data_IF_358878273052
#
_entry.id   IF_358878273052
#
_cell.length_a   1.000
_cell.length_b   1.000
_cell.length_c   1.000
_cell.angle_alpha   90.00
_cell.angle_beta   90.00
_cell.angle_gamma   90.00
#
_symmetry.space_group_name_H-M   'P 1'
#
loop_
_entity.id
_entity.type
_entity.pdbx_description
1 polymer ?
#
# COMPACT_ATOMS: atom_id res chain seq x y z
N UNK A 1 -13.27 20.69 19.77
CA UNK A 1 -13.86 19.18 19.55
C UNK A 1 -12.41 18.88 19.82
N UNK A 2 -12.42 18.49 21.31
CA UNK A 2 -11.61 17.45 21.46
C UNK A 2 -11.37 16.12 20.26
N UNK A 3 -10.50 15.22 20.30
CA UNK A 3 -10.40 13.86 19.45
C UNK A 3 -10.76 12.99 19.90
N UNK A 4 -10.93 12.75 21.39
CA UNK A 4 -11.66 11.81 22.15
C UNK A 4 -13.60 11.96 21.67
N UNK A 5 -13.61 13.59 21.70
CA UNK A 5 -15.24 13.83 21.23
C UNK A 5 -15.32 13.26 19.81
N UNK A 6 -14.80 13.68 18.62
CA UNK A 6 -14.65 13.25 17.40
C UNK A 6 -14.73 11.92 17.61
N UNK A 7 -14.12 11.32 17.94
CA UNK A 7 -13.81 9.69 17.77
C UNK A 7 -15.28 8.75 17.97
N UNK A 8 -15.50 9.58 19.37
CA UNK A 8 -17.09 8.99 20.21
C UNK A 8 -18.34 9.11 19.06
N UNK A 9 -18.54 10.43 18.38
CA UNK A 9 -19.14 10.53 17.56
C UNK A 9 -19.28 9.80 16.00
N UNK A 10 -18.07 9.72 15.75
CA UNK A 10 -17.93 9.08 14.40
C UNK A 10 -18.58 7.31 15.31
N UNK A 11 -18.13 6.89 16.17
CA UNK A 11 -18.37 5.53 16.13
C UNK A 11 -19.87 5.65 16.58
N UNK A 12 -20.71 6.27 17.09
CA UNK A 12 -22.07 6.34 17.22
C UNK A 12 -22.84 6.45 15.73
N UNK A 13 -21.96 7.44 15.02
CA UNK A 13 -22.83 7.30 13.59
C UNK A 13 -22.26 6.11 12.81
N UNK A 14 -21.38 5.26 13.17
CA UNK A 14 -20.98 4.12 12.16
C UNK A 14 -22.08 3.08 13.28
N UNK A 15 -22.35 2.84 14.10
CA UNK A 15 -22.81 2.09 15.01
C UNK A 15 -24.62 2.31 14.22
N UNK A 16 -25.01 3.60 13.93
CA UNK A 16 -26.22 3.98 13.86
C UNK A 16 -26.40 3.46 11.50
N UNK A 17 -25.83 3.79 11.32
CA UNK A 17 -25.42 3.15 10.11
C UNK A 17 -25.41 1.86 9.89
N UNK A 18 -24.39 0.88 10.49
CA UNK A 18 -24.41 -0.44 11.08
C UNK A 18 -26.03 -0.94 11.33
N UNK A 19 -26.60 -0.69 11.94
CA UNK A 19 -28.09 -1.20 12.43
C UNK A 19 -28.88 -0.73 11.43
N UNK A 20 -28.86 0.51 10.81
CA UNK A 20 -30.13 0.50 9.70
C UNK A 20 -29.40 -0.48 8.27
N UNK A 21 -28.43 -0.61 8.00
CA UNK A 21 -28.27 -1.41 7.21
C UNK A 21 -28.99 -2.85 7.59
N UNK A 22 -28.41 -3.04 8.48
CA UNK A 22 -28.94 -4.88 9.41
C UNK A 22 -30.67 -5.06 9.26
N UNK A 23 -31.59 -3.84 9.30
CA UNK A 23 -32.67 -4.06 9.47
C UNK A 23 -33.22 -3.83 7.80
N UNK A 24 -32.48 -3.00 6.82
CA UNK A 24 -33.00 -3.47 5.86
C UNK A 24 -32.76 -4.55 4.95
N UNK A 25 -32.03 -5.56 5.43
CA UNK A 25 -31.65 -6.23 4.61
C UNK A 25 -31.60 -7.93 5.39
N UNK A 26 -32.55 -7.74 6.99
CA UNK A 26 -32.85 -8.75 7.45
C UNK A 26 -33.72 -9.84 6.05
N UNK A 27 -33.66 -11.27 6.03
CA UNK A 27 -34.16 -12.22 5.56
C UNK A 27 -34.01 -11.87 4.16
N UNK A 28 -32.78 -11.51 3.32
CA UNK A 28 -32.62 -10.96 1.68
C UNK A 28 -31.13 -11.81 1.77
N UNK A 29 -31.40 -12.32 0.37
CA UNK A 29 -29.64 -13.36 0.15
C UNK A 29 -28.82 -12.08 -0.92
N UNK A 30 -28.09 -11.23 0.46
CA UNK A 30 -27.60 -10.03 0.71
C UNK A 30 -26.24 -10.54 -0.65
N UNK A 31 -26.02 -9.57 -1.88
CA UNK A 31 -25.05 -9.05 -2.09
C UNK A 31 -24.01 -8.36 -1.62
N UNK A 32 -23.36 -8.77 -1.31
CA UNK A 32 -21.79 -8.31 0.16
C UNK A 32 -21.51 -7.05 -0.91
N UNK A 33 -21.03 -7.04 -2.39
CA UNK A 33 -20.77 -5.98 -2.72
C UNK A 33 -21.27 -4.85 -3.12
N UNK A 34 -22.73 -5.04 -3.17
CA UNK A 34 -23.60 -4.18 -2.72
C UNK A 34 -24.04 -3.48 -1.89
N UNK A 35 -24.25 -3.88 -0.53
CA UNK A 35 -24.02 -3.56 0.85
C UNK A 35 -22.98 -2.88 0.90
N UNK A 36 -21.61 -3.44 0.63
CA UNK A 36 -20.58 -2.47 1.11
C UNK A 36 -20.23 -1.13 -0.15
N UNK A 37 -20.74 -0.98 -1.29
CA UNK A 37 -20.95 0.34 -1.59
C UNK A 37 -21.90 1.06 -1.31
N UNK A 38 -22.63 0.58 -0.62
CA UNK A 38 -24.11 1.33 0.24
C UNK A 38 -23.48 1.80 1.25
N UNK A 39 -23.27 0.81 1.64
CA UNK A 39 -22.15 1.38 3.35
C UNK A 39 -20.99 2.50 3.28
N UNK A 40 -20.35 2.37 1.86
CA UNK A 40 -19.38 3.75 1.76
C UNK A 40 -20.15 4.43 1.69
N UNK A 41 -21.11 4.67 0.56
CA UNK A 41 -21.72 5.62 -0.02
C UNK A 41 -22.78 6.47 1.57
N UNK A 42 -23.35 5.62 2.72
CA UNK A 42 -23.89 6.28 4.08
C UNK A 42 -22.74 7.10 4.45
N UNK A 43 -22.00 6.17 4.87
CA UNK A 43 -20.87 6.69 5.84
C UNK A 43 -20.15 8.03 4.89
N UNK A 44 -19.69 8.63 3.86
CA UNK A 44 -19.41 9.49 3.33
C UNK A 44 -20.22 10.48 3.13
N UNK A 45 -21.68 10.38 3.27
CA UNK A 45 -22.84 11.23 3.32
C UNK A 45 -23.16 11.39 4.74
N UNK A 46 -23.07 10.44 5.74
CA UNK A 46 -22.78 11.37 7.03
C UNK A 46 -22.06 12.46 7.69
N UNK A 47 -20.47 11.52 7.06
CA UNK A 47 -19.41 12.46 7.50
C UNK A 47 -18.77 13.51 6.32
N UNK A 48 -19.87 13.90 5.87
CA UNK A 48 -19.46 15.17 5.03
C UNK A 48 -18.01 15.46 4.39
N UNK A 49 -17.80 14.02 4.28
CA UNK A 49 -16.47 13.87 3.87
C UNK A 49 -16.78 13.49 1.80
N UNK A 50 -16.13 14.53 1.58
CA UNK A 50 -15.94 14.65 -0.26
C UNK A 50 -15.53 13.54 -0.10
N UNK A 51 -16.02 12.82 -1.45
CA UNK A 51 -15.42 11.69 -1.88
C UNK A 51 -14.05 11.72 -2.78
N UNK A 52 -13.02 10.91 -1.91
CA UNK A 52 -11.63 11.18 -2.27
C UNK A 52 -11.97 10.54 -4.02
N UNK A 53 -11.63 11.46 -4.66
CA UNK A 53 -11.94 11.36 -6.05
C UNK A 53 -11.78 9.97 -6.08
N UNK A 54 -12.44 9.42 -6.45
CA UNK A 54 -12.30 7.64 -7.44
C UNK A 54 -11.57 7.84 -8.44
N UNK A 55 -11.75 8.80 -9.30
CA UNK A 55 -11.59 9.31 -10.57
C UNK A 55 -10.20 8.98 -11.19
N UNK A 56 -8.78 8.71 -10.44
CA UNK A 56 -7.77 8.26 -11.01
C UNK A 56 -7.01 7.42 -9.87
N UNK A 57 -7.44 6.13 -9.90
CA UNK A 57 -6.33 4.97 -9.86
C UNK A 57 -5.71 5.06 -11.31
N UNK A 58 -4.64 5.71 -11.34
CA UNK A 58 -3.47 5.82 -11.91
C UNK A 58 -3.36 3.89 -12.17
N UNK A 59 -3.55 3.57 -13.76
CA UNK A 59 -2.73 2.22 -13.41
C UNK A 59 -1.11 2.24 -13.75
N UNK A 60 -0.83 1.13 -12.95
CA UNK A 60 0.36 1.12 -12.05
C UNK A 60 1.54 0.56 -13.91
N UNK A 61 2.53 0.90 -14.09
CA UNK A 61 3.00 0.68 -15.64
C UNK A 61 4.10 -0.12 -14.97
N UNK A 62 4.85 -0.65 -15.87
CA UNK A 62 5.30 -2.12 -15.27
C UNK A 62 6.58 -1.85 -15.10
N UNK A 63 7.11 -0.79 -14.94
CA UNK A 63 7.90 0.20 -14.32
C UNK A 63 8.27 1.16 -13.83
N UNK A 64 8.09 1.07 -12.40
CA UNK A 64 8.32 2.47 -11.63
C UNK A 64 9.94 2.99 -11.31
N UNK A 65 10.10 4.43 -11.50
CA UNK A 65 11.05 4.81 -10.86
C UNK A 65 11.28 4.31 -9.79
N UNK A 66 12.75 4.22 -8.47
CA UNK A 66 12.39 3.79 -7.08
C UNK A 66 13.58 4.97 -6.20
N UNK A 67 13.54 5.49 -4.89
CA UNK A 67 14.34 5.76 -4.12
C UNK A 67 14.56 4.85 -3.01
N UNK A 68 15.60 4.98 -2.94
CA UNK A 68 16.26 3.93 -1.82
C UNK A 68 16.66 4.45 -0.39
N UNK A 69 15.55 4.45 0.50
CA UNK A 69 15.50 4.87 1.97
C UNK A 69 16.36 3.60 3.23
N UNK A 70 17.19 3.77 3.53
CA UNK A 70 17.55 3.26 4.67
C UNK A 70 17.32 3.47 6.28
N UNK A 71 17.11 2.75 6.65
CA UNK A 71 16.71 3.42 8.37
C UNK A 71 16.96 1.98 9.17
N UNK A 72 17.12 2.19 10.56
CA UNK A 72 17.29 1.63 11.52
C UNK A 72 16.39 1.56 12.31
N UNK A 73 16.12 0.48 12.90
CA UNK A 73 15.18 -0.42 13.90
C UNK A 73 15.87 -1.17 15.27
N UNK A 74 16.22 -0.85 16.30
CA UNK A 74 17.21 -1.54 16.97
C UNK A 74 18.15 -1.71 16.67
N UNK A 75 18.56 -3.09 16.88
CA UNK A 75 20.45 -3.28 15.96
C UNK A 75 19.62 -3.59 14.48
N UNK A 76 18.66 -3.69 13.49
CA UNK A 76 18.55 -4.53 12.90
C UNK A 76 18.31 -3.07 11.76
N UNK A 77 18.95 -3.81 10.31
CA UNK A 77 19.18 -2.59 9.21
C UNK A 77 18.53 -2.75 8.46
N UNK A 78 17.14 -1.86 7.89
CA UNK A 78 16.07 -1.83 7.48
C UNK A 78 16.44 -1.32 5.66
N UNK A 79 15.47 -1.67 4.71
CA UNK A 79 15.50 -0.82 3.72
C UNK A 79 14.03 -0.49 3.08
N UNK A 80 13.38 0.99 2.86
CA UNK A 80 12.21 0.83 2.20
C UNK A 80 12.84 1.36 0.26
N UNK A 81 12.06 0.61 -0.48
CA UNK A 81 12.50 0.88 -1.82
C UNK A 81 11.05 1.82 -2.39
N UNK A 82 10.71 2.69 -2.57
CA UNK A 82 10.02 3.42 -2.17
C UNK A 82 9.51 3.66 -4.06
N UNK A 83 8.81 2.83 -4.37
CA UNK A 83 8.14 3.44 -6.08
C UNK A 83 7.26 4.36 -6.40
N UNK A 84 7.97 5.42 -7.18
CA UNK A 84 7.71 6.70 -7.76
C UNK A 84 6.79 6.70 -8.85
N UNK A 85 5.39 7.19 -9.56
CA UNK A 85 4.70 7.58 -10.69
C UNK A 85 4.65 8.78 -10.62
N UNK A 86 5.11 9.11 -11.67
CA UNK A 86 5.45 10.73 -11.68
C UNK A 86 6.14 11.79 -11.07
N UNK A 87 6.92 10.98 -10.03
CA UNK A 87 7.59 11.66 -8.78
C UNK A 87 6.84 11.19 -7.64
N UNK A 88 5.72 10.95 -7.50
CA UNK A 88 5.33 10.74 -6.51
C UNK A 88 5.22 10.01 -5.99
N UNK A 89 4.90 9.59 -4.39
CA UNK A 89 5.04 7.88 -3.66
C UNK A 89 3.80 6.88 -4.08
N UNK A 90 3.85 6.06 -4.97
CA UNK A 90 3.36 5.28 -5.39
C UNK A 90 2.64 3.59 -4.38
N UNK A 91 4.15 3.19 -4.40
CA UNK A 91 4.09 1.97 -3.56
C UNK A 91 5.14 2.08 -2.68
N UNK A 92 5.44 0.73 -1.89
CA UNK A 92 6.73 0.65 -0.96
C UNK A 92 6.60 -0.87 -0.72
N UNK A 93 8.00 -0.88 -0.82
CA UNK A 93 8.21 -2.61 -0.30
C UNK A 93 9.43 -2.09 0.70
N UNK A 94 9.26 -3.21 2.07
CA UNK A 94 10.28 -2.98 3.08
C UNK A 94 10.60 -4.09 3.56
N UNK A 95 11.75 -4.44 3.97
CA UNK A 95 12.58 -5.61 4.93
C UNK A 95 13.46 -5.09 5.25
N UNK A 96 14.45 -6.25 5.81
CA UNK A 96 15.78 -6.71 6.58
C UNK A 96 16.74 -6.36 5.30
N UNK A 97 17.65 -5.96 5.51
CA UNK A 97 18.95 -5.57 5.06
C UNK A 97 20.05 -6.79 5.28
N UNK A 98 19.64 -7.60 4.84
CA UNK A 98 20.12 -8.95 5.63
C UNK A 98 19.71 -10.14 4.88
N UNK A 99 20.98 -11.15 4.32
CA UNK A 99 21.47 -11.86 3.06
C UNK A 99 20.31 -12.99 3.45
N UNK A 100 20.07 -13.30 4.68
CA UNK A 100 19.26 -14.66 5.11
C UNK A 100 17.42 -13.89 5.09
N UNK A 101 17.15 -13.25 5.67
CA UNK A 101 15.99 -12.40 5.88
C UNK A 101 15.40 -11.25 5.07
N UNK A 102 16.07 -11.10 4.43
CA UNK A 102 16.09 -10.14 3.41
C UNK A 102 16.63 -9.84 2.02
N UNK A 103 17.40 -8.56 1.93
CA UNK A 103 17.87 -8.39 0.49
C UNK A 103 19.56 -7.95 0.87
N UNK A 104 20.64 -8.15 0.23
CA UNK A 104 21.49 -7.44 -0.01
C UNK A 104 21.71 -6.38 -0.61
N UNK A 105 22.44 -5.20 -0.36
CA UNK A 105 21.98 -4.06 -1.65
C UNK A 105 23.24 -2.92 -0.84
N UNK A 106 24.07 -2.96 -2.28
CA UNK A 106 25.34 -1.56 -1.94
C UNK A 106 24.97 -0.49 -1.19
N UNK A 107 25.86 -0.05 -0.25
CA UNK A 107 25.50 1.37 0.07
C UNK A 107 25.32 2.38 -1.02
N UNK A 108 25.91 2.50 -2.18
CA UNK A 108 26.19 3.36 -2.66
C UNK A 108 24.55 3.20 -3.56
N UNK A 109 23.57 2.40 -3.63
CA UNK A 109 22.73 2.65 -4.38
C UNK A 109 21.66 3.36 -3.80
N UNK A 110 20.81 4.33 -4.08
CA UNK A 110 20.21 5.24 -3.67
C UNK A 110 18.76 5.18 -4.63
N UNK A 111 19.38 4.78 -5.94
CA UNK A 111 18.10 4.86 -6.77
C UNK A 111 17.79 3.64 -7.66
N UNK A 112 16.64 2.98 -7.91
CA UNK A 112 16.95 2.15 -8.85
C UNK A 112 15.49 2.05 -9.93
N UNK A 113 14.89 0.51 -9.88
CA UNK A 113 13.58 0.54 -10.56
C UNK A 113 12.73 -0.12 -9.79
N UNK A 114 11.50 -0.02 -9.69
CA UNK A 114 10.75 -1.57 -9.69
C UNK A 114 10.17 -2.32 -11.03
N UNK A 115 9.75 -3.35 -11.27
CA UNK A 115 9.82 -3.60 -12.30
C UNK A 115 8.52 -5.27 -11.94
N UNK A 116 7.31 -4.74 -12.16
CA UNK A 116 6.32 -5.76 -11.90
C UNK A 116 6.41 -6.96 -13.32
N UNK A 117 6.45 -7.96 -13.05
CA UNK A 117 6.98 -8.86 -13.93
C UNK A 117 5.42 -9.93 -13.65
N UNK A 118 4.71 -10.61 -14.89
CA UNK A 118 3.46 -11.37 -14.63
C UNK A 118 4.14 -12.73 -15.06
N UNK A 119 4.25 -13.82 -14.08
CA UNK A 119 4.54 -15.15 -14.60
C UNK A 119 3.39 -15.64 -15.61
N UNK A 120 4.21 -16.66 -15.93
CA UNK A 120 2.97 -17.69 -16.81
C UNK A 120 1.51 -18.07 -16.26
N UNK A 121 1.57 -17.93 -14.54
CA UNK A 121 0.60 -18.55 -14.28
C UNK A 121 -0.70 -17.42 -13.87
N UNK A 122 -0.13 -16.07 -14.35
CA UNK A 122 -0.56 -14.92 -13.94
C UNK A 122 -0.04 -14.44 -12.32
N UNK A 123 0.59 -15.24 -11.71
CA UNK A 123 1.10 -14.19 -10.37
C UNK A 123 1.91 -13.33 -10.80
N UNK A 124 1.98 -12.41 -9.75
CA UNK A 124 2.78 -10.95 -10.25
C UNK A 124 4.12 -11.08 -9.13
N UNK A 125 5.09 -10.88 -9.83
CA UNK A 125 6.72 -10.92 -8.77
C UNK A 125 6.77 -9.48 -9.09
N UNK A 126 8.04 -8.71 -8.57
CA UNK A 126 8.54 -7.68 -8.29
C UNK A 126 9.53 -7.76 -7.99
N UNK A 127 10.54 -6.82 -9.19
CA UNK A 127 12.19 -6.98 -9.02
C UNK A 127 12.55 -5.60 -9.01
N UNK A 128 14.01 -5.33 -7.80
CA UNK A 128 14.35 -4.23 -8.09
C UNK A 128 15.63 -4.22 -8.83
N UNK A 129 15.79 -3.27 -9.87
CA UNK A 129 16.69 -2.93 -10.91
C UNK A 129 17.88 -1.67 -10.53
N UNK A 130 19.00 -1.64 -10.33
CA UNK A 130 20.07 -0.64 -10.02
C UNK A 130 21.02 -0.76 -10.91
N UNK A 131 21.86 0.00 -11.11
CA UNK A 131 22.91 0.04 -11.31
C UNK A 131 24.13 -0.48 -10.57
N UNK A 132 25.35 -0.94 -10.48
CA UNK A 132 26.39 -1.33 -10.03
C UNK A 132 27.37 0.51 -9.87
N UNK A 133 28.31 -0.08 -9.08
CA UNK A 133 29.75 1.38 -8.99
C UNK A 133 30.09 1.43 -10.36
N UNK A 134 30.53 0.13 -11.45
CA UNK A 134 30.97 -0.37 -12.30
C UNK A 134 29.81 -0.04 -13.70
N UNK A 135 28.97 0.58 -13.31
CA UNK A 135 27.96 0.40 -14.28
C UNK A 135 26.96 -0.32 -14.73
N UNK A 136 27.25 -1.70 -14.14
CA UNK A 136 26.47 -2.76 -14.66
C UNK A 136 24.89 -2.75 -14.16
N UNK A 137 24.05 -3.08 -14.99
CA UNK A 137 22.72 -3.81 -14.31
C UNK A 137 22.42 -4.94 -13.59
N UNK A 138 22.08 -4.51 -12.37
CA UNK A 138 21.82 -5.99 -11.18
C UNK A 138 20.30 -6.10 -11.31
N UNK A 139 19.76 -7.14 -10.73
CA UNK A 139 18.49 -6.99 -10.45
C UNK A 139 18.32 -8.13 -9.61
N UNK A 140 17.76 -7.63 -8.41
CA UNK A 140 16.78 -8.45 -7.19
C UNK A 140 15.52 -9.18 -7.67
N UNK A 141 15.47 -10.22 -7.81
CA UNK A 141 14.16 -10.95 -8.34
C UNK A 141 13.39 -11.09 -7.14
N UNK A 142 12.32 -11.28 -6.92
CA UNK A 142 11.15 -11.74 -6.09
C UNK A 142 11.15 -11.01 -5.03
N UNK A 143 10.85 -9.51 -4.89
CA UNK A 143 10.79 -8.82 -3.71
C UNK A 143 9.98 -9.52 -2.51
N UNK A 144 8.65 -9.72 -2.88
CA UNK A 144 7.91 -10.95 -2.00
C UNK A 144 8.45 -11.51 -1.51
N UNK A 145 9.16 -12.27 -2.05
CA UNK A 145 9.64 -13.50 -1.15
C UNK A 145 10.96 -13.23 -1.08
N UNK A 146 11.47 -12.51 -0.87
CA UNK A 146 12.47 -12.06 0.13
C UNK A 146 12.42 -11.40 1.21
N UNK A 147 11.03 -10.79 1.11
CA UNK A 147 11.08 -10.04 2.47
C UNK A 147 10.15 -10.50 3.26
N UNK A 148 9.95 -10.62 4.57
CA UNK A 148 9.20 -11.03 5.96
C UNK A 148 7.69 -11.10 5.01
N UNK A 149 6.62 -12.07 4.92
CA UNK A 149 5.30 -12.00 4.58
C UNK A 149 4.44 -11.03 5.53
N UNK A 150 4.77 -10.86 6.67
CA UNK A 150 3.92 -10.07 7.72
C UNK A 150 4.59 -8.23 7.06
N UNK A 151 5.88 -8.11 6.83
CA UNK A 151 6.03 -6.72 6.62
C UNK A 151 5.10 -6.55 5.15
N UNK A 152 5.08 -7.67 4.59
CA UNK A 152 4.24 -7.29 2.98
C UNK A 152 3.05 -7.14 3.10
N UNK A 153 3.00 -7.16 4.38
CA UNK A 153 1.17 -7.39 3.97
C UNK A 153 1.07 -5.48 4.47
N UNK A 154 1.73 -5.16 5.35
CA UNK A 154 1.67 -3.91 5.80
C UNK A 154 2.42 -2.58 4.82
N UNK A 155 3.40 -3.46 3.64
CA UNK A 155 3.62 -2.55 2.37
C UNK A 155 2.15 -2.20 1.91
N UNK A 156 1.76 -3.41 1.41
CA UNK A 156 0.14 -3.61 0.47
C UNK A 156 -0.94 -2.47 1.29
N UNK A 157 -0.95 -2.54 1.87
CA UNK A 157 -1.88 -1.71 3.21
C UNK A 157 -1.13 -0.02 2.73
N UNK A 158 0.00 0.25 3.01
CA UNK A 158 0.36 1.34 3.11
C UNK A 158 0.37 1.68 1.44
N UNK A 159 0.94 1.11 0.10
CA UNK A 159 0.89 0.76 -0.94
C UNK A 159 -0.36 1.42 -1.57
N UNK A 160 -1.70 1.28 -0.87
CA UNK A 160 -3.10 1.75 -1.00
C UNK A 160 -2.98 2.52 -0.70
N UNK A 161 -2.97 3.08 0.82
CA UNK A 161 -3.12 4.75 0.80
C UNK A 161 -2.04 5.84 -0.40
N UNK A 162 -0.95 5.34 -0.39
CA UNK A 162 -0.43 6.19 -1.36
C UNK A 162 -1.00 6.69 -2.97
N UNK A 163 -1.56 5.67 -3.44
CA UNK A 163 -2.23 5.16 -4.77
C UNK A 163 -3.30 6.20 -4.54
N UNK A 164 -3.88 6.09 -3.35
CA UNK A 164 -4.82 7.38 -3.37
C UNK A 164 -4.44 8.83 -3.03
N UNK A 165 -3.12 9.27 -3.46
CA UNK A 165 -2.72 10.11 -2.66
C UNK A 165 -3.41 10.96 -1.24
N UNK A 166 -3.57 10.06 -0.31
CA UNK A 166 -4.15 10.04 0.82
C UNK A 166 -3.03 11.73 1.75
N UNK A 167 -2.71 12.51 2.31
CA UNK A 167 -2.30 13.22 3.22
C UNK A 167 -1.55 12.09 4.49
N UNK A 168 -0.72 11.73 4.74
CA UNK A 168 -0.29 10.80 5.76
C UNK A 168 0.46 12.51 6.55
N UNK A 169 -0.46 13.15 7.82
CA UNK A 169 -0.37 13.90 8.44
C UNK A 169 0.24 13.43 9.52
#
# INVERSE_FOLDING_TARGET
>A
ISFEQASAELLEKVHHTLSAFRQRFEGEDVDFAKLHRELVKRVNDELDVQPCHPEVVEVRPKVLDCDVVRFQNNKDKWVALIGLLDGHPYEIFTGLLDDEEGIMLPKSVMKGRIVKEVNNDGTKRYDFQFFNKRGYKMTIEGLSERFNPEYWNYAKLISGVLRYRMTIE
#
